data_IF_730380582062
#
_entry.id   IF_730380582062
#
_cell.length_a   1.000
_cell.length_b   1.000
_cell.length_c   1.000
_cell.angle_alpha   90.00
_cell.angle_beta   90.00
_cell.angle_gamma   90.00
#
_symmetry.space_group_name_H-M   'P 1'
#
loop_
_entity.id
_entity.type
_entity.pdbx_description
1 polymer ?
#
# COMPACT_ATOMS: atom_id res chain seq x y z
N UNK A 1 -6.65 14.47 27.68
CA UNK A 1 -5.59 14.17 26.62
C UNK A 1 -6.80 13.10 26.25
N UNK A 2 -6.55 13.67 24.59
CA UNK A 2 -7.16 13.00 23.38
C UNK A 2 -7.09 11.76 23.33
N UNK A 3 -7.82 10.75 23.66
CA UNK A 3 -8.16 9.19 23.85
C UNK A 3 -8.04 8.15 22.12
N UNK A 4 -7.02 7.11 21.84
CA UNK A 4 -7.38 7.03 20.46
C UNK A 4 -8.09 6.53 20.01
N UNK A 5 -9.57 6.63 20.77
CA UNK A 5 -10.99 6.25 20.77
C UNK A 5 -11.43 7.89 20.05
N UNK A 6 -11.48 8.94 20.72
CA UNK A 6 -11.58 10.26 19.97
C UNK A 6 -11.08 10.65 18.78
N UNK A 7 -9.73 10.46 18.73
CA UNK A 7 -8.80 10.43 17.82
C UNK A 7 -9.14 9.87 16.66
N UNK A 8 -9.59 8.57 16.56
CA UNK A 8 -9.91 7.18 15.58
C UNK A 8 -11.34 8.66 14.99
N UNK A 9 -12.27 8.72 15.79
CA UNK A 9 -13.62 8.98 15.32
C UNK A 9 -13.12 10.43 13.89
N UNK A 10 -12.30 11.41 14.97
CA UNK A 10 -12.43 12.89 14.26
C UNK A 10 -11.22 12.36 12.94
N UNK A 11 -10.46 11.47 12.99
CA UNK A 11 -10.22 10.97 11.76
C UNK A 11 -10.76 10.61 10.65
N UNK A 12 -11.88 9.49 10.95
CA UNK A 12 -12.99 8.87 10.55
C UNK A 12 -13.33 9.89 9.65
N UNK A 13 -14.33 11.02 10.42
CA UNK A 13 -15.01 12.07 9.50
C UNK A 13 -14.25 12.91 8.73
N UNK A 14 -13.26 13.39 9.21
CA UNK A 14 -11.90 13.77 8.14
C UNK A 14 -11.76 13.25 7.50
N UNK A 15 -11.28 11.91 6.97
CA UNK A 15 -10.88 11.14 6.31
C UNK A 15 -12.13 11.34 5.08
N UNK A 16 -13.73 10.87 5.55
CA UNK A 16 -14.39 11.03 4.66
C UNK A 16 -14.69 11.84 4.01
N UNK A 17 -14.43 13.39 4.68
CA UNK A 17 -14.30 14.58 4.31
C UNK A 17 -13.63 14.94 3.34
N UNK A 18 -12.16 14.22 3.54
CA UNK A 18 -11.20 14.50 2.36
C UNK A 18 -11.64 13.78 1.25
N UNK A 19 -12.29 12.49 1.07
CA UNK A 19 -12.58 11.68 0.37
C UNK A 19 -13.75 12.91 -0.73
N UNK A 20 -14.74 12.97 0.04
CA UNK A 20 -15.65 14.12 -0.65
C UNK A 20 -15.30 15.24 -1.46
N UNK A 21 -14.67 15.95 -0.94
CA UNK A 21 -14.17 17.15 -1.73
C UNK A 21 -13.04 17.30 -2.46
N UNK A 22 -12.44 15.80 -2.38
CA UNK A 22 -11.49 15.74 -3.48
C UNK A 22 -12.10 14.88 -4.37
N UNK A 23 -13.23 14.27 -4.75
CA UNK A 23 -13.74 13.76 -5.66
C UNK A 23 -13.79 11.95 -5.47
N UNK A 24 -12.89 11.35 -4.30
CA UNK A 24 -11.87 10.08 -4.75
C UNK A 24 -13.03 9.25 -4.70
N UNK A 25 -12.78 8.27 -5.58
CA UNK A 25 -13.66 7.47 -5.63
C UNK A 25 -12.56 5.74 -4.63
N UNK A 26 -13.49 6.29 -3.47
CA UNK A 26 -13.09 5.24 -2.72
C UNK A 26 -13.31 3.68 -3.21
N UNK A 27 -14.61 3.31 -4.49
CA UNK A 27 -14.47 1.93 -4.34
C UNK A 27 -13.08 1.38 -5.55
N UNK A 28 -11.91 2.25 -5.29
CA UNK A 28 -11.19 1.74 -6.76
C UNK A 28 -9.75 1.96 -5.63
N UNK A 29 -9.52 0.68 -5.54
CA UNK A 29 -8.07 0.80 -4.80
C UNK A 29 -6.67 0.69 -5.97
N UNK A 30 -5.81 0.92 -5.67
CA UNK A 30 -5.33 1.72 -4.15
C UNK A 30 -5.67 3.23 -4.44
N UNK A 31 -5.78 3.75 -3.34
CA UNK A 31 -6.70 5.19 -3.43
C UNK A 31 -4.76 6.11 -3.66
N UNK A 32 -5.62 7.08 -4.78
CA UNK A 32 -4.09 7.83 -5.15
C UNK A 32 -3.82 9.16 -3.89
N UNK A 33 -3.32 8.90 -3.17
CA UNK A 33 -3.06 9.71 -1.88
C UNK A 33 -1.92 10.99 -2.28
N UNK A 34 -0.96 10.78 -3.72
CA UNK A 34 -0.10 12.07 -4.26
C UNK A 34 -1.30 12.90 -5.36
N UNK A 35 -2.32 12.32 -6.04
CA UNK A 35 -3.14 13.04 -6.54
C UNK A 35 -3.72 13.59 -5.59
N UNK A 36 -4.38 13.52 -3.89
CA UNK A 36 -5.23 13.87 -3.31
C UNK A 36 -4.10 15.21 -2.59
N UNK A 37 -3.36 14.83 -2.68
CA UNK A 37 -2.35 15.53 -1.90
C UNK A 37 -2.26 17.25 -3.10
N UNK A 38 -1.77 16.86 -4.09
CA UNK A 38 -1.93 18.05 -4.71
C UNK A 38 -3.66 18.65 -5.53
N UNK A 39 -4.31 17.96 -5.38
CA UNK A 39 -6.07 18.57 -5.44
C UNK A 39 -6.42 19.56 -3.93
N UNK A 40 -5.85 18.74 -3.34
CA UNK A 40 -5.96 20.04 -2.11
C UNK A 40 -4.82 21.21 -2.34
N UNK A 41 -4.24 21.07 -2.84
CA UNK A 41 -3.27 22.44 -3.41
C UNK A 41 -2.19 21.99 -2.76
N UNK A 42 -1.54 21.22 -1.88
CA UNK A 42 -0.29 21.45 -1.36
C UNK A 42 0.56 20.63 -1.81
N UNK A 43 1.61 21.09 -1.94
CA UNK A 43 3.02 20.64 -2.76
C UNK A 43 3.74 19.78 -2.55
N UNK A 44 3.77 18.78 -2.98
CA UNK A 44 4.48 17.75 -2.71
C UNK A 44 5.72 17.19 -3.38
N UNK A 45 6.60 16.86 -2.56
CA UNK A 45 8.41 17.06 -2.80
C UNK A 45 8.90 15.68 -2.33
N UNK A 46 9.80 15.08 -3.31
CA UNK A 46 10.57 13.33 -3.05
C UNK A 46 12.07 13.76 -2.52
N UNK A 47 12.16 13.84 -1.32
CA UNK A 47 13.60 14.07 -0.81
C UNK A 47 13.90 12.74 -0.36
N UNK A 48 15.66 12.81 -0.20
CA UNK A 48 16.26 11.72 0.45
C UNK A 48 16.31 12.24 2.18
N UNK A 49 15.71 11.76 3.06
CA UNK A 49 16.00 12.31 4.31
C UNK A 49 16.64 11.40 5.33
N UNK A 50 17.49 11.80 5.95
CA UNK A 50 18.39 11.07 6.70
C UNK A 50 18.04 10.07 7.92
N UNK A 51 16.82 11.06 8.71
CA UNK A 51 16.47 10.43 10.03
C UNK A 51 15.15 10.84 9.95
N UNK A 52 14.39 11.76 8.68
CA UNK A 52 12.85 11.92 8.93
C UNK A 52 11.84 11.15 7.98
N UNK A 53 11.02 10.56 8.32
CA UNK A 53 10.03 9.75 7.22
C UNK A 53 9.18 11.08 5.94
N UNK A 54 8.81 12.03 6.67
CA UNK A 54 8.70 13.38 6.30
C UNK A 54 8.42 14.37 6.71
N UNK A 55 7.43 15.50 6.29
CA UNK A 55 7.04 16.38 7.33
C UNK A 55 6.24 17.47 6.23
N UNK A 56 5.15 17.97 7.20
CA UNK A 56 4.39 18.88 6.64
C UNK A 56 4.49 20.62 7.47
N UNK A 57 4.76 20.96 5.83
CA UNK A 57 4.90 22.83 6.03
C UNK A 57 4.16 23.17 6.07
N UNK A 58 3.18 24.42 6.62
CA UNK A 58 2.36 25.37 6.83
C UNK A 58 2.83 26.64 7.07
N UNK A 59 3.48 27.69 6.35
CA UNK A 59 4.57 28.77 6.73
C UNK A 59 3.44 29.79 6.38
N UNK A 60 3.09 30.87 7.17
CA UNK A 60 2.39 31.83 6.83
C UNK A 60 2.59 32.62 5.88
N UNK A 61 2.13 32.96 4.92
CA UNK A 61 2.71 33.71 3.43
C UNK A 61 3.12 33.14 2.53
N UNK A 62 3.07 31.48 2.67
CA UNK A 62 3.55 30.29 1.88
C UNK A 62 2.48 29.43 1.78
N UNK A 63 2.84 28.69 0.26
CA UNK A 63 1.59 27.39 0.13
C UNK A 63 2.53 26.44 0.71
N UNK A 64 1.38 25.67 0.75
CA UNK A 64 1.59 24.53 2.20
C UNK A 64 2.23 23.37 1.87
N UNK A 65 3.05 22.77 1.97
CA UNK A 65 4.10 21.68 1.55
C UNK A 65 4.42 20.43 2.36
N UNK A 66 4.41 19.21 1.46
CA UNK A 66 4.81 17.93 2.34
C UNK A 66 5.91 17.26 1.62
N UNK A 67 6.80 17.27 2.46
CA UNK A 67 7.80 15.97 2.16
C UNK A 67 7.83 14.86 2.49
N UNK A 68 8.00 13.93 1.47
CA UNK A 68 8.32 12.10 1.74
C UNK A 68 9.57 12.05 1.33
N UNK A 69 10.33 11.08 2.45
CA UNK A 69 11.01 10.36 2.31
C UNK A 69 11.24 9.40 1.18
N UNK A 70 11.82 9.55 0.23
CA UNK A 70 12.14 8.27 -0.93
C UNK A 70 13.29 7.26 -0.47
N UNK A 71 13.56 7.31 0.33
CA UNK A 71 14.38 6.09 0.72
C UNK A 71 13.69 5.15 1.03
N UNK A 72 12.03 5.54 1.71
CA UNK A 72 11.49 4.66 2.26
C UNK A 72 10.85 3.55 1.10
N UNK A 73 10.25 2.52 1.77
CA UNK A 73 9.25 1.42 1.13
C UNK A 73 8.16 2.23 0.60
N UNK A 74 7.62 2.18 -0.55
CA UNK A 74 6.34 2.86 -1.28
C UNK A 74 5.06 2.49 -0.15
N UNK A 75 4.45 1.62 0.81
CA UNK A 75 3.34 1.49 1.78
C UNK A 75 3.96 2.75 2.73
N UNK A 76 5.33 3.23 2.67
CA UNK A 76 5.66 4.09 4.01
C UNK A 76 5.52 5.39 3.00
N UNK A 77 5.86 5.51 2.25
CA UNK A 77 5.89 6.42 1.51
C UNK A 77 4.48 7.45 1.46
N UNK A 78 3.36 6.46 0.88
CA UNK A 78 2.16 6.68 0.99
C UNK A 78 1.40 7.16 2.59
N UNK A 79 2.12 5.89 3.45
CA UNK A 79 1.57 6.43 5.00
C UNK A 79 1.77 7.85 5.17
N UNK A 80 3.37 8.07 5.05
CA UNK A 80 3.85 9.42 5.44
C UNK A 80 3.00 10.18 4.45
N UNK A 81 2.33 9.91 3.12
CA UNK A 81 1.97 11.43 2.29
C UNK A 81 0.71 11.67 3.35
N UNK A 82 -0.27 10.39 3.27
CA UNK A 82 -1.40 10.47 4.28
C UNK A 82 -1.49 11.15 5.26
N UNK A 83 -0.66 10.73 6.19
CA UNK A 83 -0.25 11.22 7.60
C UNK A 83 -0.56 12.95 7.71
N UNK A 84 0.63 13.77 6.45
CA UNK A 84 1.18 14.47 6.46
C UNK A 84 -0.68 15.45 5.77
N UNK A 85 -1.12 14.94 4.73
CA UNK A 85 -2.19 15.25 4.55
C UNK A 85 -3.27 15.70 5.87
N UNK A 86 -3.16 14.71 6.74
CA UNK A 86 -3.94 14.25 7.67
C UNK A 86 -3.61 15.62 8.27
N UNK A 87 -2.17 16.21 8.35
CA UNK A 87 -2.01 17.28 9.83
C UNK A 87 -2.76 18.72 8.56
N UNK A 88 -2.71 18.77 7.07
CA UNK A 88 -3.38 19.21 6.29
C UNK A 88 -4.69 19.72 6.76
N UNK A 89 -5.69 18.85 6.50
CA UNK A 89 -6.85 18.43 7.01
C UNK A 89 -7.38 19.23 8.00
N UNK A 90 -6.67 18.47 9.18
CA UNK A 90 -7.36 19.16 10.58
C UNK A 90 -6.50 20.37 10.79
N UNK A 91 -6.03 20.82 10.26
CA UNK A 91 -5.33 22.46 10.21
C UNK A 91 -4.38 22.03 11.26
N UNK A 92 -3.42 21.03 11.82
CA UNK A 92 -2.70 21.13 12.41
C UNK A 92 -1.29 22.34 12.00
N UNK A 93 -0.62 22.65 12.90
CA UNK A 93 0.47 23.24 12.68
C UNK A 93 1.54 22.58 12.01
N UNK A 94 2.60 23.29 11.37
CA UNK A 94 4.52 22.84 10.73
C UNK A 94 4.82 22.01 11.75
N UNK A 95 5.09 21.07 11.10
CA UNK A 95 5.87 19.97 11.77
C UNK A 95 7.46 20.33 11.59
N UNK A 96 7.84 21.34 11.28
CA UNK A 96 9.63 21.79 11.02
C UNK A 96 9.70 21.55 12.87
N UNK A 97 9.09 21.96 13.75
CA UNK A 97 9.87 22.40 14.85
C UNK A 97 9.16 21.78 15.99
N UNK A 98 9.57 20.33 16.25
CA UNK A 98 9.54 19.35 17.21
C UNK A 98 10.60 18.66 16.77
N UNK A 99 11.66 18.12 17.80
CA UNK A 99 12.65 17.32 17.70
C UNK A 99 12.13 15.95 17.47
N UNK A 100 12.57 15.90 16.14
CA UNK A 100 12.59 14.30 15.28
C UNK A 100 13.89 13.71 15.61
N UNK A 101 13.20 13.16 17.17
CA UNK A 101 13.63 11.88 17.24
C UNK A 101 13.30 10.57 16.10
N UNK A 102 14.36 9.97 15.77
CA UNK A 102 14.23 8.46 15.00
C UNK A 102 13.05 7.99 16.21
N UNK A 103 12.24 7.16 15.36
CA UNK A 103 11.60 6.06 15.86
C UNK A 103 12.32 4.82 16.40
N UNK A 104 13.18 5.15 17.55
CA UNK A 104 13.43 4.50 18.42
C UNK A 104 12.44 3.38 19.20
N UNK A 105 12.61 2.27 19.84
CA UNK A 105 11.87 1.30 20.50
C UNK A 105 11.68 1.97 22.07
N UNK A 106 10.66 2.82 21.88
CA UNK A 106 10.61 3.05 23.04
C UNK A 106 8.78 4.27 23.13
N UNK A 107 7.85 3.54 24.28
CA UNK A 107 6.32 3.91 24.29
C UNK A 107 6.54 5.66 24.25
N UNK A 108 6.91 6.71 23.21
CA UNK A 108 6.51 8.14 23.17
C UNK A 108 4.89 8.18 23.47
N UNK A 109 4.62 8.96 23.93
CA UNK A 109 3.23 9.30 24.21
C UNK A 109 2.99 10.17 23.52
N UNK A 110 1.73 10.37 22.26
CA UNK A 110 1.32 10.62 21.31
C UNK A 110 0.67 11.60 21.71
N UNK A 111 1.32 12.84 21.28
CA UNK A 111 0.04 14.02 21.02
C UNK A 111 -1.39 13.65 20.50
N UNK A 112 -2.27 14.62 20.44
CA UNK A 112 -3.71 14.36 20.28
C UNK A 112 -3.68 14.03 18.43
N UNK A 113 -2.83 15.65 18.30
CA UNK A 113 -2.88 15.94 16.35
C UNK A 113 -1.86 14.67 16.20
N UNK A 114 -0.45 14.01 16.52
CA UNK A 114 0.01 13.24 15.80
C UNK A 114 -1.35 11.91 16.09
N UNK A 115 -1.75 11.11 17.12
CA UNK A 115 -2.69 10.20 17.15
C UNK A 115 -3.58 10.77 15.81
N UNK A 116 -4.23 11.71 16.05
CA UNK A 116 -5.56 12.31 14.64
C UNK A 116 -5.26 12.03 13.35
N UNK A 117 -3.31 12.74 12.80
CA UNK A 117 -3.26 12.46 11.75
C UNK A 117 -3.08 10.53 11.27
N UNK A 118 -2.12 10.09 12.34
CA UNK A 118 -1.89 8.72 12.07
C UNK A 118 -3.38 8.22 12.05
N UNK A 119 -4.23 8.64 12.80
CA UNK A 119 -5.68 7.85 12.34
C UNK A 119 -6.39 7.92 10.96
N UNK A 120 -5.88 9.79 10.67
CA UNK A 120 -6.52 9.81 9.35
C UNK A 120 -5.73 8.92 8.25
N UNK A 121 -4.58 8.76 7.93
CA UNK A 121 -3.93 7.94 7.39
C UNK A 121 -4.56 6.82 7.43
N UNK A 122 -4.80 5.62 8.31
CA UNK A 122 -5.27 4.66 7.86
C UNK A 122 -6.62 4.79 7.48
N UNK A 123 -7.61 5.54 7.98
CA UNK A 123 -8.76 5.63 7.34
C UNK A 123 -9.08 6.41 5.81
N UNK A 124 -7.95 7.25 5.97
CA UNK A 124 -7.62 7.78 4.13
C UNK A 124 -7.19 6.64 3.05
N UNK A 125 -6.35 6.07 3.77
CA UNK A 125 -6.07 4.98 2.84
C UNK A 125 -6.84 3.71 2.69
N UNK A 126 -7.48 3.41 3.39
CA UNK A 126 -8.26 2.07 3.30
C UNK A 126 -9.65 2.79 3.75
N UNK A 127 -10.48 3.09 3.38
CA UNK A 127 -12.05 3.37 2.98
C UNK A 127 -12.69 2.20 3.00
N UNK A 128 -13.93 1.61 3.96
CA UNK A 128 -14.77 0.68 3.97
C UNK A 128 -14.99 0.38 2.45
N UNK A 129 -15.16 1.08 1.70
CA UNK A 129 -15.74 0.95 0.04
C UNK A 129 -14.18 0.04 -0.45
N UNK A 130 -12.98 0.71 -0.65
CA UNK A 130 -12.00 0.30 -1.01
C UNK A 130 -11.58 -0.82 0.04
N UNK A 131 -11.28 -0.97 0.86
CA UNK A 131 -11.14 -2.69 2.04
C UNK A 131 -12.02 -3.23 0.96
N UNK A 132 -13.55 -3.17 1.32
CA UNK A 132 -14.58 -4.49 0.20
C UNK A 132 -14.32 -4.98 -1.19
N UNK A 133 -13.69 -3.91 -1.91
CA UNK A 133 -13.62 -3.92 -2.99
C UNK A 133 -12.68 -4.95 -3.03
N UNK A 134 -11.34 -4.34 -2.95
CA UNK A 134 -9.94 -5.26 -2.67
C UNK A 134 -10.11 -6.23 -1.84
N UNK A 135 -11.17 -6.61 -1.47
CA UNK A 135 -11.66 -7.86 -0.54
C UNK A 135 -11.82 -8.96 -1.66
N UNK A 136 -13.21 -8.24 -2.58
CA UNK A 136 -13.88 -8.96 -4.29
C UNK A 136 -13.02 -9.51 -4.47
N UNK A 137 -12.09 -8.60 -5.17
CA UNK A 137 -10.69 -8.79 -5.69
C UNK A 137 -10.01 -9.82 -4.98
N UNK A 138 -9.89 -10.44 -4.22
CA UNK A 138 -9.04 -11.56 -3.52
C UNK A 138 -10.29 -12.84 -3.51
N UNK A 139 -11.29 -12.39 -3.69
CA UNK A 139 -12.30 -13.37 -3.26
C UNK A 139 -12.77 -14.05 -2.20
N UNK A 140 -12.27 -13.19 -1.05
CA UNK A 140 -12.60 -13.69 0.16
C UNK A 140 -13.34 -12.46 0.98
N UNK A 141 -14.21 -12.79 1.85
CA UNK A 141 -15.44 -12.05 2.27
C UNK A 141 -14.70 -11.48 3.87
N UNK A 142 -14.05 -12.20 4.03
CA UNK A 142 -13.31 -11.12 5.29
C UNK A 142 -11.77 -12.12 5.17
N UNK A 143 -10.45 -11.65 5.59
CA UNK A 143 -9.31 -11.71 5.74
C UNK A 143 -9.76 -13.00 7.15
N UNK A 144 -9.22 -14.17 6.62
CA UNK A 144 -9.41 -15.14 8.12
C UNK A 144 -7.36 -15.47 8.30
N UNK A 145 -6.75 -15.46 7.32
CA UNK A 145 -5.67 -15.69 7.78
C UNK A 145 -4.21 -14.14 7.66
N UNK A 146 -3.00 -14.84 8.22
CA UNK A 146 -2.27 -13.28 7.70
C UNK A 146 -1.46 -12.99 6.04
N UNK A 147 -1.98 -14.05 5.46
CA UNK A 147 -2.20 -14.28 3.95
C UNK A 147 -2.83 -13.60 3.41
N UNK A 148 -3.86 -13.64 3.55
CA UNK A 148 -5.06 -12.72 3.39
C UNK A 148 -4.73 -11.19 3.91
N UNK A 149 -4.61 -11.37 4.80
CA UNK A 149 -4.17 -9.59 5.09
C UNK A 149 -3.33 -8.78 4.18
N UNK A 150 -1.70 -9.59 3.75
CA UNK A 150 -1.08 -9.48 3.42
C UNK A 150 -1.53 -9.05 1.88
N UNK A 151 -2.33 -9.83 1.30
CA UNK A 151 -2.48 -9.69 -0.17
C UNK A 151 -3.54 -8.55 -0.17
N UNK A 152 -4.24 -8.74 0.85
CA UNK A 152 -4.76 -7.18 0.77
C UNK A 152 -4.46 -5.64 0.75
N UNK A 153 -3.21 -5.79 1.58
CA UNK A 153 -2.25 -4.87 2.12
C UNK A 153 -1.43 -4.40 0.86
N UNK A 154 -0.91 -5.59 -0.24
CA UNK A 154 -0.71 -4.94 -1.59
C UNK A 154 -1.29 -4.22 -2.56
N UNK A 155 -3.14 -4.87 -2.17
CA UNK A 155 -3.84 -4.37 -3.55
C UNK A 155 -4.37 -2.60 -2.82
N UNK A 156 -4.48 -2.59 -1.44
CA UNK A 156 -4.68 -1.23 -1.20
C UNK A 156 -3.24 -0.19 -0.63
N UNK A 157 -2.23 -0.53 -1.49
CA UNK A 157 -0.85 0.25 -1.15
C UNK A 157 -0.51 0.58 0.32
N UNK A 158 -0.73 -0.55 1.15
CA UNK A 158 -0.46 0.09 2.28
C UNK A 158 0.35 -1.10 3.09
N UNK A 159 0.80 -0.56 4.14
CA UNK A 159 2.15 -1.58 5.13
C UNK A 159 1.39 -2.92 5.42
N UNK A 160 1.67 -4.24 5.19
CA UNK A 160 0.88 -5.17 6.38
C UNK A 160 0.65 -4.98 7.81
N UNK A 161 1.14 -4.29 8.50
CA UNK A 161 1.54 -4.00 9.71
C UNK A 161 0.30 -2.38 9.55
N UNK A 162 0.28 -1.68 9.36
CA UNK A 162 -0.97 -0.82 8.85
C UNK A 162 -2.20 -1.59 9.03
N UNK A 163 -2.34 -2.28 7.92
CA UNK A 163 -3.51 -2.62 7.39
C UNK A 163 -4.26 -3.53 8.50
N UNK A 164 -3.19 -4.74 9.11
CA UNK A 164 -3.83 -5.04 10.25
C UNK A 164 -4.00 -4.54 11.64
N UNK A 165 -3.72 -3.63 11.46
CA UNK A 165 -4.29 -2.17 13.00
C UNK A 165 -5.50 -1.83 12.48
N UNK A 166 -6.13 -1.79 11.14
CA UNK A 166 -6.80 -0.82 11.22
C UNK A 166 -7.71 -1.91 10.79
N UNK A 167 -7.84 -3.09 10.82
CA UNK A 167 -9.20 -4.23 10.88
C UNK A 167 -10.38 -3.83 12.38
N UNK A 168 -9.58 -3.91 13.36
CA UNK A 168 -10.67 -3.85 13.87
C UNK A 168 -11.61 -2.49 14.00
N UNK A 169 -11.41 -1.26 13.72
CA UNK A 169 -11.84 -0.30 13.27
C UNK A 169 -12.75 0.00 12.29
N UNK A 170 -12.43 -1.25 11.11
CA UNK A 170 -13.32 -1.79 10.28
C UNK A 170 -14.04 -3.12 10.71
N UNK A 171 -14.50 -3.45 11.98
CA UNK A 171 -14.99 -4.58 12.07
C UNK A 171 -14.76 -5.70 11.22
N UNK A 172 -13.47 -5.92 10.98
CA UNK A 172 -13.35 -6.75 10.21
C UNK A 172 -12.60 -7.90 10.30
N UNK A 173 -11.67 -7.69 11.93
CA UNK A 173 -11.04 -7.94 12.84
C UNK A 173 -11.18 -7.98 14.45
N UNK A 174 -11.18 -9.11 15.28
CA UNK A 174 -11.27 -8.24 16.59
C UNK A 174 -10.02 -8.28 16.89
N UNK A 175 -9.50 -7.64 18.42
CA UNK A 175 -8.07 -7.04 18.52
C UNK A 175 -7.32 -7.89 18.92
N UNK A 176 -7.67 -9.27 19.44
CA UNK A 176 -7.18 -10.40 19.61
C UNK A 176 -6.50 -10.82 18.45
N UNK A 177 -7.69 -11.29 17.74
CA UNK A 177 -6.72 -11.33 16.04
C UNK A 177 -5.88 -10.89 15.38
N UNK A 178 -5.96 -9.61 15.42
CA UNK A 178 -5.26 -8.50 14.59
C UNK A 178 -3.56 -8.24 15.78
N UNK A 179 -3.89 -8.51 16.57
CA UNK A 179 -2.30 -8.52 17.59
C UNK A 179 -1.36 -10.33 17.26
N UNK A 180 -2.37 -11.14 16.81
CA UNK A 180 -1.96 -12.71 16.72
C UNK A 180 -1.23 -12.40 15.16
N UNK A 181 -2.00 -11.85 14.13
CA UNK A 181 -1.71 -11.44 12.66
C UNK A 181 -0.48 -10.56 12.95
N UNK A 182 -0.68 -9.38 13.38
CA UNK A 182 0.43 -8.50 13.79
C UNK A 182 1.86 -9.13 14.09
N UNK A 183 1.89 -10.44 14.79
CA UNK A 183 3.34 -11.24 15.41
C UNK A 183 3.42 -11.89 13.97
N UNK A 184 3.14 -11.96 12.86
CA UNK A 184 3.65 -12.69 12.03
C UNK A 184 4.32 -12.52 10.75
N UNK A 185 6.01 -12.19 10.75
CA UNK A 185 6.39 -11.65 10.33
C UNK A 185 6.27 -11.72 8.72
N UNK A 186 6.13 -10.33 7.93
CA UNK A 186 5.83 -10.29 6.28
C UNK A 186 7.14 -11.71 5.12
N UNK A 187 8.06 -11.56 5.89
CA UNK A 187 9.37 -12.71 5.20
C UNK A 187 8.37 -13.83 5.62
N UNK A 188 8.04 -14.58 6.07
CA UNK A 188 7.65 -15.72 6.98
C UNK A 188 6.47 -16.20 5.42
N UNK A 189 5.40 -15.28 5.94
CA UNK A 189 3.69 -15.13 5.00
C UNK A 189 4.75 -15.34 3.23
N UNK A 190 5.60 -14.61 2.77
CA UNK A 190 5.87 -14.59 1.13
C UNK A 190 6.98 -15.40 0.91
N UNK A 191 7.24 -16.15 2.41
CA UNK A 191 8.18 -17.92 2.08
C UNK A 191 7.14 -18.81 1.80
N UNK A 192 6.08 -18.22 2.45
CA UNK A 192 4.75 -19.18 2.29
C UNK A 192 4.47 -19.76 0.58
N UNK A 193 3.98 -18.54 0.27
CA UNK A 193 3.12 -17.90 -0.68
C UNK A 193 4.17 -18.10 -2.18
N UNK A 194 5.55 -18.35 -2.15
CA UNK A 194 6.45 -18.42 -3.32
C UNK A 194 7.24 -20.09 -3.01
N UNK A 195 6.59 -20.67 -1.91
CA UNK A 195 7.55 -22.44 -1.62
C UNK A 195 7.43 -23.04 -2.47
N UNK A 196 6.58 -23.12 -3.74
CA UNK A 196 6.99 -23.71 -4.58
C UNK A 196 8.27 -23.87 -5.42
N UNK A 197 9.01 -22.60 -5.60
CA UNK A 197 9.95 -21.76 -6.67
C UNK A 197 11.09 -21.55 -5.10
N UNK A 198 12.33 -21.84 -5.98
CA UNK A 198 13.63 -21.67 -5.32
C UNK A 198 13.68 -20.56 -4.46
N UNK A 199 14.06 -19.86 -2.79
CA UNK A 199 13.84 -18.94 -2.38
C UNK A 199 15.02 -17.71 -3.02
N UNK A 200 14.22 -16.58 -3.20
CA UNK A 200 15.08 -15.32 -3.54
C UNK A 200 16.12 -15.33 -3.19
N UNK A 201 17.14 -13.93 -3.60
CA UNK A 201 18.43 -13.45 -2.57
C UNK A 201 18.10 -12.46 -2.00
N UNK A 202 17.09 -11.68 -1.81
CA UNK A 202 16.04 -10.79 -0.74
C UNK A 202 14.85 -10.72 -0.80
N UNK A 203 14.76 -11.06 0.38
CA UNK A 203 13.39 -10.69 0.92
C UNK A 203 12.15 -9.21 1.14
N UNK A 204 13.32 -8.32 0.77
CA UNK A 204 12.76 -7.14 0.58
C UNK A 204 11.48 -6.97 -0.66
N UNK A 205 11.51 -7.28 -1.80
CA UNK A 205 10.54 -7.25 -2.73
C UNK A 205 9.12 -7.81 -2.60
N UNK A 206 8.10 -7.60 -3.36
CA UNK A 206 6.88 -7.93 -2.91
C UNK A 206 6.33 -9.38 -3.75
N UNK A 207 5.96 -10.27 -2.55
CA UNK A 207 5.56 -11.74 -3.64
C UNK A 207 3.91 -11.92 -3.66
N UNK A 208 3.11 -11.52 -4.96
CA UNK A 208 1.52 -11.32 -5.38
C UNK A 208 1.61 -12.70 -5.77
N UNK A 209 0.42 -12.94 -5.07
CA UNK A 209 -0.42 -14.37 -5.34
C UNK A 209 -1.72 -13.86 -6.65
N UNK A 210 -1.52 -14.03 -7.72
CA UNK A 210 -2.16 -13.78 -8.80
C UNK A 210 -2.85 -15.11 -9.54
N UNK A 211 -4.42 -14.77 -9.33
CA UNK A 211 -5.33 -15.88 -9.90
C UNK A 211 -6.35 -15.08 -11.21
N UNK A 212 -7.50 -15.88 -11.27
CA UNK A 212 -8.03 -15.10 -12.55
C UNK A 212 -9.14 -14.61 -11.79
N UNK A 213 -9.31 -13.90 -10.62
CA UNK A 213 -10.52 -12.87 -9.96
C UNK A 213 -8.95 -11.28 -10.02
N UNK A 214 -7.80 -11.33 -10.75
CA UNK A 214 -7.03 -10.45 -11.34
C UNK A 214 -7.27 -10.13 -12.96
N UNK A 215 -8.04 -10.26 -13.45
CA UNK A 215 -8.45 -10.31 -14.98
C UNK A 215 -8.64 -9.38 -15.19
N UNK A 216 -8.33 -8.62 -16.09
CA UNK A 216 -8.20 -6.77 -16.57
C UNK A 216 -7.84 -5.91 -15.19
N UNK A 217 -7.45 -6.23 -14.54
CA UNK A 217 -7.08 -5.52 -13.46
C UNK A 217 -5.16 -4.59 -13.83
N UNK A 218 -5.00 -3.46 -13.64
CA UNK A 218 -3.60 -3.25 -13.69
C UNK A 218 -2.84 -3.45 -12.23
N UNK A 219 -1.64 -4.20 -12.36
CA UNK A 219 -1.26 -4.52 -10.94
C UNK A 219 0.13 -3.34 -10.73
N UNK A 220 0.05 -2.89 -9.83
CA UNK A 220 1.66 -1.37 -9.24
C UNK A 220 2.57 -2.77 -8.53
N UNK A 221 3.56 -2.85 -9.55
CA UNK A 221 4.44 -4.01 -9.28
C UNK A 221 5.85 -3.68 -9.24
N UNK A 222 6.67 -3.68 -8.99
CA UNK A 222 8.31 -2.94 -8.45
C UNK A 222 9.74 -4.00 -9.28
N UNK A 223 10.65 -3.62 -9.56
CA UNK A 223 11.79 -4.78 -9.92
C UNK A 223 12.31 -5.53 -8.68
N UNK A 224 11.95 -6.91 -8.97
CA UNK A 224 12.78 -8.19 -7.88
C UNK A 224 11.39 -8.36 -7.44
N UNK A 225 10.10 -8.10 -7.70
CA UNK A 225 8.84 -8.03 -7.23
C UNK A 225 8.67 -9.54 -8.07
N UNK A 226 7.99 -10.75 -7.15
CA UNK A 226 7.59 -12.29 -7.58
C UNK A 226 6.01 -11.98 -8.04
N UNK A 227 5.89 -12.50 -8.67
CA UNK A 227 4.13 -12.79 -9.14
C UNK A 227 3.64 -14.01 -9.08
N UNK A 228 3.55 -14.87 -8.26
CA UNK A 228 3.17 -16.42 -8.11
C UNK A 228 1.54 -16.36 -8.79
N UNK A 229 1.78 -16.69 -9.79
CA UNK A 229 0.47 -16.96 -11.18
C UNK A 229 -0.06 -18.09 -10.30
N UNK A 230 -1.68 -18.26 -10.28
CA UNK A 230 -1.92 -19.55 -10.25
C UNK A 230 -2.40 -19.65 -11.63
N UNK A 231 -2.29 -21.22 -11.82
CA UNK A 231 -3.14 -21.33 -13.23
C UNK A 231 -4.33 -22.56 -12.61
N UNK A 232 -5.38 -22.32 -13.29
CA UNK A 232 -6.55 -24.00 -12.99
C UNK A 232 -6.01 -24.69 -13.18
N UNK A 233 -7.04 -25.68 -13.09
CA UNK A 233 -6.86 -26.90 -13.02
C UNK A 233 -7.22 -27.34 -14.88
N UNK A 234 -6.86 -28.28 -15.49
CA UNK A 234 -6.80 -28.20 -16.73
C UNK A 234 -6.55 -27.54 -17.93
N UNK A 235 -5.30 -26.33 -17.09
CA UNK A 235 -5.37 -25.01 -18.50
C UNK A 235 -3.69 -25.37 -18.28
N UNK A 236 -3.21 -25.63 -19.52
CA UNK A 236 -1.90 -25.20 -19.60
C UNK A 236 -0.92 -24.04 -19.11
N UNK A 237 0.19 -24.19 -18.53
CA UNK A 237 0.70 -23.18 -17.70
C UNK A 237 1.61 -22.24 -18.50
N UNK A 238 1.12 -21.73 -19.07
CA UNK A 238 1.92 -21.03 -20.51
C UNK A 238 1.47 -19.83 -19.49
N UNK A 239 2.39 -19.02 -19.99
CA UNK A 239 2.09 -17.20 -19.29
C UNK A 239 3.17 -16.35 -20.45
N UNK A 240 2.54 -15.39 -20.96
CA UNK A 240 2.65 -14.50 -21.89
C UNK A 240 3.60 -13.34 -20.98
N UNK A 241 4.82 -12.61 -21.03
CA UNK A 241 4.60 -11.34 -20.23
C UNK A 241 5.49 -10.66 -21.46
N UNK A 242 5.69 -8.97 -21.48
CA UNK A 242 6.35 -8.57 -22.26
C UNK A 242 8.33 -8.58 -21.55
N UNK A 243 8.78 -8.37 -22.81
CA UNK A 243 10.22 -8.33 -22.43
C UNK A 243 10.97 -7.64 -21.18
N UNK A 244 11.93 -8.53 -20.75
CA UNK A 244 12.51 -7.77 -19.72
C UNK A 244 11.98 -8.25 -18.23
N UNK A 245 11.30 -9.69 -18.41
CA UNK A 245 10.86 -10.59 -16.79
C UNK A 245 11.09 -11.70 -17.51
N UNK A 246 11.50 -12.45 -16.50
CA UNK A 246 11.35 -13.90 -16.62
C UNK A 246 9.80 -14.81 -16.02
N UNK A 247 9.95 -16.08 -16.59
CA UNK A 247 8.79 -16.91 -16.63
C UNK A 247 9.31 -17.96 -16.18
N UNK A 248 9.32 -18.40 -14.60
CA UNK A 248 9.80 -19.70 -14.12
C UNK A 248 8.84 -20.76 -14.59
N UNK A 249 8.42 -22.13 -15.03
CA UNK A 249 7.68 -22.81 -15.09
C UNK A 249 7.31 -23.33 -14.08
N UNK A 250 6.29 -23.97 -13.26
CA UNK A 250 5.63 -24.96 -12.24
C UNK A 250 6.58 -26.12 -11.64
N UNK A 251 7.28 -25.87 -10.44
CA UNK A 251 7.36 -27.16 -9.77
C UNK A 251 6.60 -28.61 -9.79
N UNK A 252 7.40 -29.57 -10.36
CA UNK A 252 6.49 -30.57 -10.43
C UNK A 252 5.60 -30.80 -8.86
N UNK A 253 4.24 -31.16 -9.72
CA UNK A 253 3.28 -31.30 -8.56
C UNK A 253 2.38 -29.88 -8.22
N UNK A 254 2.32 -28.37 -8.87
CA UNK A 254 1.94 -27.37 -8.13
C UNK A 254 1.54 -26.85 -9.46
N UNK A 255 0.15 -25.84 -9.49
CA UNK A 255 -0.53 -25.70 -10.65
C UNK A 255 -0.08 -23.88 -10.53
N UNK A 256 1.33 -23.60 -10.45
CA UNK A 256 1.17 -22.08 -9.96
C UNK A 256 2.95 -22.01 -11.13
N UNK A 257 2.90 -20.76 -11.74
CA UNK A 257 4.04 -19.84 -12.44
C UNK A 257 4.33 -19.17 -11.37
N UNK A 258 5.92 -18.75 -11.84
CA UNK A 258 6.50 -17.67 -11.26
C UNK A 258 6.99 -16.49 -12.37
N UNK A 259 6.40 -15.28 -12.01
CA UNK A 259 6.98 -14.35 -13.07
C UNK A 259 7.74 -13.50 -12.21
N UNK A 260 9.06 -13.07 -12.52
CA UNK A 260 10.26 -12.65 -11.95
C UNK A 260 10.36 -11.25 -12.28
N UNK A 261 9.89 -9.73 -11.70
CA UNK A 261 9.82 -9.07 -12.82
C UNK A 261 11.58 -8.16 -12.45
N UNK A 262 12.19 -7.64 -13.62
CA UNK A 262 13.65 -7.49 -13.62
C UNK A 262 13.45 -6.02 -14.40
N UNK A 263 12.79 -5.65 -15.91
CA UNK A 263 12.62 -4.39 -15.97
C UNK A 263 11.40 -3.51 -15.85
N UNK A 264 11.62 -2.20 -16.11
CA UNK A 264 11.07 -1.41 -16.05
C UNK A 264 9.60 -1.17 -16.72
N UNK A 265 9.49 -1.60 -17.79
CA UNK A 265 8.64 -1.97 -18.83
C UNK A 265 7.49 -2.76 -18.28
N UNK A 266 6.16 -2.02 -17.74
CA UNK A 266 5.20 -2.67 -17.70
C UNK A 266 4.40 -3.20 -18.59
N UNK A 267 3.30 -4.29 -19.14
CA UNK A 267 2.42 -4.60 -20.11
C UNK A 267 1.60 -5.66 -19.56
N UNK A 268 1.36 -6.39 -20.43
CA UNK A 268 0.20 -7.18 -20.72
C UNK A 268 0.93 -8.58 -20.03
N UNK A 269 0.15 -9.04 -18.94
CA UNK A 269 0.41 -10.52 -18.77
C UNK A 269 -0.69 -11.41 -19.05
N UNK A 270 -0.29 -12.62 -20.10
CA UNK A 270 -1.73 -13.74 -20.60
C UNK A 270 -1.24 -15.08 -19.76
N UNK A 271 -2.51 -15.51 -19.27
CA UNK A 271 -2.23 -17.17 -18.80
C UNK A 271 -2.99 -17.93 -19.89
N UNK A 272 -2.49 -19.13 -19.67
CA UNK A 272 -3.20 -20.08 -20.22
C UNK A 272 -3.02 -20.34 -21.74
N UNK A 273 -3.42 -21.49 -22.68
CA UNK A 273 -3.40 -21.58 -23.97
C UNK A 273 -4.60 -22.73 -24.05
N UNK A 274 -5.48 -21.88 -25.30
CA UNK A 274 -5.54 -20.30 -25.34
C UNK A 274 -5.51 -19.31 -24.39
N UNK A 275 -5.66 -18.26 -24.63
CA UNK A 275 -5.22 -17.56 -23.64
C UNK A 275 -6.99 -17.66 -22.93
N UNK A 276 -6.73 -17.36 -21.50
CA UNK A 276 -8.30 -17.87 -20.93
C UNK A 276 -8.33 -16.97 -19.77
N UNK A 277 -7.26 -15.67 -19.27
CA UNK A 277 -7.50 -14.74 -19.18
C UNK A 277 -5.79 -13.70 -18.38
N UNK A 278 -6.32 -12.56 -18.83
CA UNK A 278 -5.03 -11.69 -18.58
C UNK A 278 -5.24 -10.43 -17.65
N UNK A 279 -3.93 -10.05 -17.36
CA UNK A 279 -3.75 -8.30 -16.79
C UNK A 279 -2.87 -7.96 -17.06
N UNK A 280 -2.77 -6.12 -16.50
CA UNK A 280 -1.85 -5.43 -16.62
C UNK A 280 -0.64 -5.68 -15.10
N UNK A 281 0.34 -5.32 -15.55
CA UNK A 281 1.46 -4.68 -15.01
C UNK A 281 1.99 -3.61 -15.19
N UNK A 282 2.37 -2.57 -14.30
CA UNK A 282 2.93 -1.23 -14.38
C UNK A 282 4.13 -1.27 -13.36
N UNK A 283 5.82 -1.17 -13.86
CA UNK A 283 6.63 -1.11 -12.90
C UNK A 283 6.60 -0.12 -12.17
N UNK A 284 6.68 0.14 -11.36
CA UNK A 284 6.95 1.68 -10.25
C UNK A 284 8.43 1.97 -9.94
N UNK A 285 8.83 2.89 -10.52
CA UNK A 285 9.92 3.60 -10.07
C UNK A 285 9.85 4.47 -8.90
N UNK A 286 11.41 4.52 -8.30
CA UNK A 286 11.51 5.50 -7.14
C UNK A 286 10.93 6.87 -7.24
N UNK A 287 9.93 7.63 -6.62
CA UNK A 287 10.03 9.24 -7.22
C UNK A 287 11.16 10.27 -6.86
N UNK A 288 11.45 11.43 -7.61
CA UNK A 288 12.26 12.52 -6.83
C UNK A 288 12.14 13.44 -7.66
N UNK A 289 12.20 14.72 -6.48
CA UNK A 289 11.85 15.81 -6.74
C UNK A 289 10.65 16.23 -6.36
N UNK A 290 10.43 17.75 -6.60
CA UNK A 290 8.81 18.06 -6.92
C UNK A 290 7.97 16.85 -7.89
N UNK A 291 6.74 16.47 -7.40
CA UNK A 291 5.91 15.68 -7.98
C UNK A 291 5.43 17.06 -9.04
N UNK A 292 5.78 16.81 -10.66
CA UNK A 292 5.81 17.89 -11.80
C UNK A 292 4.53 17.87 -12.00
N UNK A 293 3.63 16.83 -12.02
CA UNK A 293 2.29 17.12 -12.76
C UNK A 293 1.06 18.41 -11.83
N UNK A 294 1.50 18.73 -10.94
CA UNK A 294 1.14 19.51 -9.66
C UNK A 294 1.70 21.02 -9.86
N UNK A 295 2.56 21.40 -10.21
CA UNK A 295 3.16 22.57 -10.37
C UNK A 295 2.71 23.59 -12.25
N UNK A 296 2.04 24.99 -11.96
CA UNK A 296 1.34 25.47 -13.03
C UNK A 296 2.49 25.53 -14.25
#
# INVERSE_FOLDING_TARGET
MTSWIEANQLANLAAAQAHGDLDIDTSSPPIDVYQAIGDAGVVLMWRRLPSQFGAYLNEPGSRPGILVNNGLPPAAQRHTAAHELGHHRLGHASRADSELDPPEFGRKVWGPEEKAAEAFSAWFLMPRKAVAAALVMLGVERPRTPEDVYRLSLLLGTSYRSTVRHLPNLRLADRSRAREWAGVPPNRIKAKLDRAFAPPASRLPEVWLVDSGFAGLRLPVRQDDRLVIVIPDGVEPAVGCPPGHTVLPPAAGHSAVLLEVHGREGGRITVGSPIRWAFDIQVDGSPGGLARRWLP
#
